data_IF_290214180320
#
_entry.id   IF_290214180320
#
_cell.length_a   1.000
_cell.length_b   1.000
_cell.length_c   1.000
_cell.angle_alpha   90.00
_cell.angle_beta   90.00
_cell.angle_gamma   90.00
#
_symmetry.space_group_name_H-M   'P 1'
#
loop_
_entity.id
_entity.type
_entity.pdbx_description
1 polymer ?
#
# COMPACT_ATOMS: atom_id res chain seq x y z
N UNK A 1 -17.52 7.40 -9.34
CA UNK A 1 -16.37 6.23 -8.60
C UNK A 1 -15.45 6.00 -9.01
N UNK A 2 -14.44 6.68 -8.68
CA UNK A 2 -12.33 6.56 -8.54
C UNK A 2 -12.03 4.90 -8.29
N UNK A 3 -12.00 4.09 -9.24
CA UNK A 3 -11.59 3.12 -8.72
C UNK A 3 -9.95 3.14 -9.61
N UNK A 4 -8.81 3.01 -8.77
CA UNK A 4 -7.72 2.67 -9.55
C UNK A 4 -7.12 1.23 -9.19
N UNK A 5 -7.02 0.22 -10.75
CA UNK A 5 -6.85 -0.49 -10.79
C UNK A 5 -5.25 -0.63 -11.34
N UNK A 6 -3.96 -1.27 -10.55
CA UNK A 6 -2.85 -1.25 -11.11
C UNK A 6 -1.86 -2.41 -11.05
N UNK A 7 -1.60 -3.21 -12.08
CA UNK A 7 -0.52 -3.99 -12.01
C UNK A 7 0.74 -4.36 -11.77
N UNK A 8 1.12 -4.32 -10.71
CA UNK A 8 2.67 -4.45 -10.87
C UNK A 8 3.25 -5.66 -10.70
N UNK A 9 3.57 -6.15 -11.83
CA UNK A 9 4.36 -7.26 -12.26
C UNK A 9 4.30 -8.60 -11.41
N UNK A 10 2.75 -9.43 -11.76
CA UNK A 10 2.67 -10.54 -11.30
C UNK A 10 1.99 -9.95 -9.86
N UNK A 11 1.43 -8.81 -9.56
CA UNK A 11 1.12 -8.94 -8.36
C UNK A 11 0.06 -7.74 -8.78
N UNK A 12 -0.83 -7.82 -7.62
CA UNK A 12 -2.61 -6.27 -8.58
C UNK A 12 -2.33 -5.62 -6.85
N UNK A 13 -2.40 -4.06 -7.34
CA UNK A 13 -2.34 -3.46 -6.38
C UNK A 13 -3.98 -2.40 -6.63
N UNK A 14 -5.10 -2.80 -5.85
CA UNK A 14 -6.72 -2.06 -6.34
C UNK A 14 -6.66 -1.28 -5.36
N UNK A 15 -6.91 0.16 -5.72
CA UNK A 15 -7.75 0.96 -4.97
C UNK A 15 -9.27 1.61 -5.13
N UNK A 16 -9.87 2.12 -3.91
CA UNK A 16 -10.60 3.24 -4.05
C UNK A 16 -10.65 4.21 -2.93
N UNK A 17 -11.90 4.93 -2.70
CA UNK A 17 -11.84 6.12 -2.40
C UNK A 17 -11.92 5.22 -0.54
N UNK A 18 -12.22 4.39 -0.72
CA UNK A 18 -12.27 3.30 0.71
C UNK A 18 -11.17 2.69 1.28
N UNK A 19 -10.52 2.31 0.37
CA UNK A 19 -8.97 1.51 0.29
C UNK A 19 -8.37 1.29 -0.15
N UNK A 20 -7.25 0.15 0.40
CA UNK A 20 -5.90 -0.35 -0.66
C UNK A 20 -6.50 -2.01 -0.72
N UNK A 21 -6.20 -2.82 -1.76
CA UNK A 21 -6.71 -3.72 -1.56
C UNK A 21 -4.72 -4.34 -2.54
N UNK A 22 -4.12 -5.55 -1.45
CA UNK A 22 -3.04 -5.53 -2.15
C UNK A 22 -2.93 -7.11 -2.42
N UNK A 23 -2.89 -7.41 -3.82
CA UNK A 23 -2.71 -8.69 -3.69
C UNK A 23 -1.68 -9.52 -4.24
N UNK A 24 -0.55 -9.99 -3.61
CA UNK A 24 0.71 -10.30 -3.65
C UNK A 24 0.48 -12.15 -3.95
N UNK A 25 1.30 -12.66 -5.54
CA UNK A 25 1.15 -14.54 -5.36
C UNK A 25 1.26 -15.49 -4.28
N UNK A 26 1.74 -14.79 -3.46
CA UNK A 26 1.94 -15.99 -2.14
C UNK A 26 1.23 -15.02 -0.86
N UNK A 27 0.50 -13.88 -0.60
CA UNK A 27 -0.35 -13.44 0.20
C UNK A 27 -1.86 -13.91 -0.08
N UNK A 28 -2.83 -14.34 1.01
CA UNK A 28 -4.21 -13.67 0.68
C UNK A 28 -4.33 -12.50 0.93
N UNK A 29 -5.40 -12.05 -0.41
CA UNK A 29 -5.83 -10.55 -0.67
C UNK A 29 -6.16 -9.65 0.65
N UNK A 30 -4.78 -8.58 0.49
CA UNK A 30 -5.17 -8.42 1.80
C UNK A 30 -5.20 -6.89 1.69
N UNK A 31 -6.85 -6.55 2.24
CA UNK A 31 -7.64 -5.51 1.98
C UNK A 31 -7.34 -4.28 3.21
N UNK A 32 -7.26 -3.16 3.32
CA UNK A 32 -6.54 -2.12 4.02
C UNK A 32 -7.44 -0.92 4.10
N UNK A 33 -8.59 -0.69 4.30
CA UNK A 33 -9.11 0.09 4.74
C UNK A 33 -8.38 1.52 5.42
N UNK A 34 -8.47 2.48 4.38
CA UNK A 34 -7.71 3.51 4.92
C UNK A 34 -8.41 4.09 6.27
N UNK A 35 -9.34 4.41 6.54
CA UNK A 35 -9.63 4.27 8.26
C UNK A 35 -9.05 3.39 9.45
N UNK A 36 -8.62 2.34 8.78
CA UNK A 36 -8.17 1.38 9.33
C UNK A 36 -6.86 1.34 9.48
N UNK A 37 -6.16 2.07 8.77
CA UNK A 37 -4.46 1.99 8.70
C UNK A 37 -3.81 3.45 9.96
N UNK A 38 -3.34 2.61 10.92
CA UNK A 38 -2.75 3.45 11.74
C UNK A 38 -1.33 4.49 11.13
N UNK A 39 -0.61 3.55 10.65
CA UNK A 39 0.34 3.86 10.42
C UNK A 39 0.75 3.32 8.95
N UNK A 40 1.16 3.56 8.14
CA UNK A 40 2.27 3.02 6.77
C UNK A 40 3.40 4.39 6.72
N UNK A 41 4.58 2.96 6.69
CA UNK A 41 6.19 3.19 6.58
C UNK A 41 6.12 2.71 4.96
N UNK A 42 6.85 3.13 4.29
CA UNK A 42 7.61 3.15 2.72
C UNK A 42 9.14 3.48 2.68
N UNK A 43 9.80 2.14 2.20
CA UNK A 43 11.24 2.23 2.08
C UNK A 43 11.23 1.70 0.80
N UNK A 44 12.84 1.78 0.07
CA UNK A 44 12.86 1.58 -0.91
C UNK A 44 12.71 0.04 -1.59
N UNK A 45 12.80 -0.60 -0.58
CA UNK A 45 12.66 -1.80 -0.73
C UNK A 45 11.31 -2.85 0.13
N UNK A 46 10.78 -2.05 0.82
CA UNK A 46 9.54 -2.47 1.67
C UNK A 46 8.43 -1.62 1.86
N UNK A 47 7.05 -2.03 1.94
CA UNK A 47 6.06 -1.07 2.71
C UNK A 47 5.49 -1.98 4.02
N UNK A 48 5.42 -1.19 5.12
CA UNK A 48 5.13 -1.58 6.21
C UNK A 48 4.10 -0.50 6.33
N UNK A 49 2.34 -1.81 6.56
CA UNK A 49 1.43 -1.02 7.10
C UNK A 49 1.08 -1.76 8.66
N UNK A 50 0.18 -0.93 9.40
CA UNK A 50 -0.02 -1.14 10.32
C UNK A 50 -1.60 -0.34 10.41
N UNK A 51 -2.13 -1.68 11.22
CA UNK A 51 -3.49 -1.28 11.21
C UNK A 51 -4.04 -0.89 12.82
N UNK A 52 -5.06 0.17 12.94
CA UNK A 52 -5.13 0.65 13.99
C UNK A 52 -5.64 -1.08 15.06
N UNK A 53 -5.59 -2.21 14.74
CA UNK A 53 -5.63 -2.66 15.76
C UNK A 53 -4.17 -3.96 16.26
N UNK A 54 -3.31 -2.62 15.73
CA UNK A 54 -2.13 -3.48 16.18
C UNK A 54 -1.26 -4.76 14.96
N UNK A 55 -2.17 -4.70 14.20
CA UNK A 55 -1.51 -6.42 13.06
C UNK A 55 -0.90 -5.21 11.94
N UNK A 56 0.59 -5.44 11.93
CA UNK A 56 1.94 -5.12 11.03
C UNK A 56 1.36 -6.05 9.75
N UNK A 57 1.70 -5.52 8.70
CA UNK A 57 1.98 -6.54 7.32
C UNK A 57 3.02 -5.84 6.30
N UNK A 58 4.08 -6.48 6.21
CA UNK A 58 5.71 -5.91 5.74
C UNK A 58 5.38 -6.91 4.00
N UNK A 59 5.52 -6.24 3.27
CA UNK A 59 5.33 -5.95 1.71
C UNK A 59 6.77 -6.17 1.07
N UNK A 60 7.50 -6.89 0.29
CA UNK A 60 8.92 -6.55 -0.18
C UNK A 60 8.46 -6.54 -1.21
N UNK A 61 8.92 -4.87 -1.75
CA UNK A 61 9.09 -4.19 -2.85
C UNK A 61 10.30 -4.28 -3.70
N UNK A 62 11.25 -4.81 -3.46
CA UNK A 62 12.63 -4.97 -4.04
C UNK A 62 12.53 -5.34 -5.61
N UNK A 63 11.80 -6.49 -6.20
CA UNK A 63 10.83 -6.30 -7.16
C UNK A 63 10.38 -5.51 -8.63
N UNK A 64 9.73 -4.60 -7.15
CA UNK A 64 8.88 -3.61 -8.15
C UNK A 64 9.99 -2.74 -8.79
N UNK A 65 9.25 -2.08 -9.87
CA UNK A 65 10.00 -0.80 -10.80
C UNK A 65 9.85 0.13 -9.81
N UNK A 66 10.75 1.16 -10.12
CA UNK A 66 11.16 2.09 -9.28
C UNK A 66 9.82 3.30 -9.76
N UNK A 67 9.34 3.33 -11.01
CA UNK A 67 8.06 4.24 -11.33
C UNK A 67 7.22 3.52 -10.65
N UNK A 68 6.31 2.10 -10.90
CA UNK A 68 5.49 1.72 -10.14
C UNK A 68 5.05 2.15 -8.44
N UNK A 69 6.81 1.99 -8.00
CA UNK A 69 7.21 2.08 -6.72
C UNK A 69 6.31 3.73 -5.98
N UNK A 70 7.29 4.64 -6.44
CA UNK A 70 6.84 6.04 -7.01
C UNK A 70 5.39 6.21 -6.51
N UNK A 71 4.42 5.98 -8.36
CA UNK A 71 2.87 6.13 -8.07
C UNK A 71 2.35 5.55 -6.56
N UNK A 72 2.59 4.34 -6.38
CA UNK A 72 2.12 3.50 -5.42
C UNK A 72 2.26 4.49 -4.03
N UNK A 73 3.68 4.90 -3.83
CA UNK A 73 3.82 6.23 -2.45
C UNK A 73 2.86 6.96 -2.40
N UNK A 74 2.98 7.86 -4.27
CA UNK A 74 1.96 8.97 -4.37
C UNK A 74 0.67 8.84 -3.87
N UNK A 75 -0.45 7.56 -4.55
CA UNK A 75 -1.28 7.10 -3.69
C UNK A 75 -1.58 7.28 -2.07
N UNK A 76 -0.43 6.64 -1.79
CA UNK A 76 -0.49 6.62 -0.41
C UNK A 76 -0.17 7.77 0.55
N UNK A 77 0.64 8.60 -0.41
CA UNK A 77 0.40 10.30 0.16
C UNK A 77 -0.75 11.29 0.23
N UNK A 78 -1.61 10.88 -1.00
CA UNK A 78 -2.84 11.34 -1.28
C UNK A 78 -3.52 11.03 -0.49
N UNK A 79 -3.75 9.76 -0.16
CA UNK A 79 -4.77 8.74 0.29
C UNK A 79 -4.70 8.98 2.19
N UNK A 80 -3.42 9.07 2.15
CA UNK A 80 -2.84 8.75 3.88
C UNK A 80 -2.43 10.31 4.76
N UNK A 81 -2.81 10.85 5.54
CA UNK A 81 -2.59 12.48 5.82
C UNK A 81 -1.35 11.89 6.09
N UNK A 82 -0.13 12.21 5.77
CA UNK A 82 1.52 12.72 6.40
C UNK A 82 1.47 12.21 7.67
N UNK A 83 1.03 12.36 8.72
CA UNK A 83 0.93 11.75 10.09
C UNK A 83 0.78 10.14 9.93
N UNK A 84 0.13 9.66 8.97
CA UNK A 84 0.25 8.06 8.77
C UNK A 84 0.82 7.93 7.85
N UNK A 85 1.52 8.46 7.15
CA UNK A 85 2.61 7.85 5.89
C UNK A 85 3.53 8.71 6.55
N UNK A 86 4.85 7.43 6.52
CA UNK A 86 6.55 7.99 6.68
C UNK A 86 7.17 7.16 5.30
N UNK A 87 7.67 8.07 5.19
CA UNK A 87 8.66 7.93 3.70
C UNK A 87 10.21 7.56 4.36
N UNK A 88 10.88 6.66 4.56
CA UNK A 88 12.23 6.54 4.84
C UNK A 88 13.20 6.06 3.62
#
# INVERSE_FOLDING_TARGET
MFFGKYFIYKRTVNWNKAGINIRLKWFKDAHFPFPKVAACTCNNKTLEIIKSNGKTYNFDLSDIHYRDRAKMIGIFQERLPNAQFHNI
#
